data_IF_108856451429
#
_entry.id   IF_108856451429
#
_cell.length_a   1.000
_cell.length_b   1.000
_cell.length_c   1.000
_cell.angle_alpha   90.00
_cell.angle_beta   90.00
_cell.angle_gamma   90.00
#
_symmetry.space_group_name_H-M   'P 1'
#
loop_
_entity.id
_entity.type
_entity.pdbx_description
1 polymer ?
#
# COMPACT_ATOMS: atom_id res chain seq x y z
N UNK A 1 18.23 9.14 7.51
CA UNK A 1 17.35 10.44 7.13
C UNK A 1 16.17 10.05 6.29
N UNK A 2 15.40 10.41 6.93
CA UNK A 2 14.32 10.34 5.69
C UNK A 2 14.04 11.13 4.71
N UNK A 3 13.94 10.70 3.93
CA UNK A 3 13.74 11.10 2.13
C UNK A 3 12.42 10.41 1.53
N UNK A 4 11.70 11.57 0.44
CA UNK A 4 10.52 11.39 -0.14
C UNK A 4 10.88 11.71 -1.54
N UNK A 5 10.24 11.39 -2.82
CA UNK A 5 9.57 12.09 -3.46
C UNK A 5 8.28 12.36 -4.13
N UNK A 6 7.49 13.23 -4.84
CA UNK A 6 6.15 13.06 -5.25
C UNK A 6 6.49 13.46 -6.27
N UNK A 7 6.15 12.68 -7.61
CA UNK A 7 6.65 12.72 -9.18
C UNK A 7 4.65 12.57 -9.43
N UNK A 8 4.49 13.17 -10.92
CA UNK A 8 3.47 12.27 -11.99
C UNK A 8 4.14 10.97 -12.46
N UNK A 9 2.81 10.79 -13.09
CA UNK A 9 3.43 8.87 -13.69
C UNK A 9 4.23 9.56 -14.88
N UNK A 10 4.88 9.14 -15.12
CA UNK A 10 6.08 8.90 -16.92
C UNK A 10 5.66 7.81 -17.70
N UNK A 11 5.38 8.11 -18.87
CA UNK A 11 5.30 6.88 -19.77
C UNK A 11 5.87 5.63 -19.18
N UNK A 12 7.52 5.49 -18.81
CA UNK A 12 8.18 4.27 -18.49
C UNK A 12 7.13 3.72 -16.82
N UNK A 13 6.74 4.22 -16.07
CA UNK A 13 6.02 4.38 -14.78
C UNK A 13 4.23 3.77 -15.52
N UNK A 14 3.89 4.23 -16.35
CA UNK A 14 2.75 3.83 -17.31
C UNK A 14 2.28 2.57 -17.49
N UNK A 15 3.78 1.99 -18.13
CA UNK A 15 4.37 0.99 -19.03
C UNK A 15 4.14 -0.05 -17.69
N UNK A 16 5.03 0.14 -16.69
CA UNK A 16 5.02 -0.69 -15.64
C UNK A 16 4.10 -0.78 -14.84
N UNK A 17 3.19 -0.26 -14.55
CA UNK A 17 1.30 0.14 -14.40
C UNK A 17 0.45 -0.55 -14.94
N UNK A 18 0.59 -1.46 -16.06
CA UNK A 18 -0.14 -2.02 -17.46
C UNK A 18 -1.15 -2.57 -16.39
N UNK A 19 -1.12 -3.42 -15.43
CA UNK A 19 -2.05 -4.56 -14.65
C UNK A 19 -2.56 -3.63 -13.59
N UNK A 20 -2.38 -3.09 -13.23
CA UNK A 20 -2.90 -1.88 -11.90
C UNK A 20 -3.76 -0.93 -12.64
N UNK A 21 -3.52 -0.27 -13.71
CA UNK A 21 -4.09 0.44 -14.27
C UNK A 21 -4.36 0.23 -15.88
N UNK A 22 -5.68 0.49 -15.82
CA UNK A 22 -6.17 0.18 -17.63
C UNK A 22 -7.53 1.43 -18.16
N UNK A 23 -7.36 1.50 -18.92
CA UNK A 23 -9.05 2.61 -19.68
C UNK A 23 -10.19 1.81 -19.40
N UNK A 24 -11.37 2.71 -18.36
CA UNK A 24 -12.07 2.38 -17.71
C UNK A 24 -11.86 2.66 -15.87
N UNK A 25 -10.59 3.05 -15.28
CA UNK A 25 -10.26 3.05 -13.93
C UNK A 25 -11.14 4.12 -13.72
N UNK A 26 -11.64 4.37 -12.28
CA UNK A 26 -11.84 5.56 -11.93
C UNK A 26 -11.16 6.78 -11.89
N UNK A 27 -10.05 6.63 -11.86
CA UNK A 27 -9.01 7.68 -12.02
C UNK A 27 -8.03 7.26 -12.59
N UNK A 28 -7.76 8.41 -13.33
CA UNK A 28 -6.53 8.85 -14.68
C UNK A 28 -5.29 9.14 -14.17
N UNK A 29 -4.66 8.83 -14.97
CA UNK A 29 -2.84 8.78 -14.47
C UNK A 29 -2.52 10.56 -14.36
N UNK A 30 -2.95 11.15 -15.12
CA UNK A 30 -2.56 12.41 -14.51
C UNK A 30 -3.25 12.44 -13.22
N UNK A 31 -4.00 12.48 -12.63
CA UNK A 31 -4.37 12.52 -11.21
C UNK A 31 -4.01 11.52 -10.32
N UNK A 32 -2.90 10.63 -10.80
CA UNK A 32 -1.87 9.89 -9.79
C UNK A 32 -0.55 10.28 -9.76
N UNK A 33 0.00 10.05 -8.67
CA UNK A 33 1.46 10.73 -7.99
C UNK A 33 2.22 8.98 -7.90
N UNK A 34 3.45 9.36 -8.32
CA UNK A 34 3.97 8.16 -7.83
C UNK A 34 5.02 9.00 -6.75
N UNK A 35 5.27 8.04 -5.57
CA UNK A 35 5.38 8.59 -4.29
C UNK A 35 6.61 7.41 -4.05
N UNK A 36 7.89 7.92 -3.78
CA UNK A 36 9.05 7.44 -3.17
C UNK A 36 8.88 7.72 -1.49
N UNK A 37 9.03 6.55 -0.96
CA UNK A 37 9.90 6.49 0.68
C UNK A 37 10.69 6.30 1.36
N UNK A 38 11.48 7.02 2.26
CA UNK A 38 12.16 6.10 3.05
C UNK A 38 11.56 5.38 4.31
N UNK A 39 11.98 3.88 4.51
CA UNK A 39 11.39 3.08 5.29
C UNK A 39 12.15 2.57 6.18
N UNK A 40 11.53 1.85 7.50
CA UNK A 40 12.62 0.97 8.07
C UNK A 40 12.20 -0.18 8.16
N UNK A 41 12.69 -1.48 7.42
CA UNK A 41 12.38 -2.69 7.38
C UNK A 41 12.28 -3.47 8.68
N UNK A 42 11.71 -4.91 8.90
CA UNK A 42 11.81 -5.60 10.14
C UNK A 42 13.20 -6.38 10.75
N UNK A 43 13.96 -5.80 9.52
CA UNK A 43 15.28 -6.01 10.52
C UNK A 43 16.03 -5.05 10.66
N UNK A 44 15.56 -3.75 10.79
CA UNK A 44 16.28 -2.23 11.46
C UNK A 44 16.96 -2.02 10.07
N UNK A 45 16.67 -2.35 9.09
CA UNK A 45 17.47 -1.86 7.57
C UNK A 45 17.10 -0.37 6.92
N UNK A 46 17.16 0.74 6.78
CA UNK A 46 16.88 1.69 5.76
C UNK A 46 16.69 0.98 4.58
N UNK A 47 15.20 1.41 4.11
CA UNK A 47 14.61 0.90 2.68
C UNK A 47 14.01 1.98 1.30
N UNK A 48 14.32 1.66 0.45
CA UNK A 48 13.11 3.06 -0.02
C UNK A 48 11.77 2.11 -0.75
N UNK A 49 10.78 2.92 -0.19
CA UNK A 49 9.65 1.96 -1.12
C UNK A 49 8.97 2.53 -1.90
N UNK A 50 7.99 2.05 -3.05
CA UNK A 50 7.36 2.92 -3.98
C UNK A 50 5.50 2.60 -3.76
N UNK A 51 4.97 3.30 -3.96
CA UNK A 51 3.66 3.99 -3.80
C UNK A 51 2.89 4.53 -4.89
N UNK A 52 1.25 4.28 -5.43
CA UNK A 52 0.98 5.23 -6.19
C UNK A 52 -0.15 5.72 -5.83
N UNK A 53 -0.29 6.59 -5.73
CA UNK A 53 -1.96 7.12 -4.77
C UNK A 53 -2.40 8.44 -5.27
N UNK A 54 -3.69 8.81 -4.82
CA UNK A 54 -4.30 10.04 -6.03
C UNK A 54 -3.13 11.31 -5.13
N UNK A 55 -3.80 12.20 -6.45
CA UNK A 55 -2.67 13.53 -6.31
C UNK A 55 -2.93 14.20 -5.36
N UNK A 56 -4.07 14.28 -4.37
CA UNK A 56 -4.58 15.21 -3.17
C UNK A 56 -4.51 14.63 -2.05
N UNK A 57 -4.09 13.25 -2.17
CA UNK A 57 -3.60 12.70 -0.79
C UNK A 57 -1.89 12.57 -0.69
N UNK A 58 -1.56 12.44 -1.69
CA UNK A 58 0.04 12.48 -2.00
C UNK A 58 0.73 12.86 -0.69
N UNK A 59 1.10 14.42 -0.66
CA UNK A 59 1.62 14.87 0.46
C UNK A 59 1.22 14.63 2.11
N UNK A 60 0.05 13.98 2.48
CA UNK A 60 -0.60 13.52 3.26
C UNK A 60 0.08 12.20 3.60
N UNK A 61 0.44 11.41 2.63
CA UNK A 61 0.79 10.12 2.58
C UNK A 61 2.79 9.74 3.24
N UNK A 62 2.88 11.00 2.45
CA UNK A 62 4.66 11.29 2.98
C UNK A 62 4.71 11.75 4.20
N UNK A 63 4.02 12.66 4.52
CA UNK A 63 4.04 13.10 6.09
C UNK A 63 3.36 11.37 7.06
N UNK A 64 2.68 10.89 6.69
CA UNK A 64 2.38 9.50 7.82
C UNK A 64 3.40 8.74 7.71
N UNK A 65 4.20 8.36 6.23
CA UNK A 65 5.55 7.90 6.11
C UNK A 65 6.91 8.22 6.99
N UNK A 66 6.89 10.03 7.12
CA UNK A 66 8.14 10.42 7.89
C UNK A 66 7.81 9.71 9.09
N UNK A 67 6.04 10.33 10.14
CA UNK A 67 6.31 9.73 11.12
C UNK A 67 6.43 8.08 11.45
N UNK A 68 6.20 7.37 10.58
CA UNK A 68 6.58 6.12 10.95
C UNK A 68 8.09 5.75 10.93
N UNK A 69 8.49 6.51 10.22
CA UNK A 69 9.72 6.32 10.07
C UNK A 69 10.47 6.69 11.16
N UNK A 70 10.31 8.25 11.90
CA UNK A 70 10.68 8.37 12.95
C UNK A 70 10.64 7.98 13.88
N UNK A 71 9.23 6.66 14.01
CA UNK A 71 8.73 5.69 14.86
C UNK A 71 9.67 4.56 15.06
N UNK A 72 10.70 4.48 13.74
CA UNK A 72 10.95 3.09 13.46
C UNK A 72 9.92 2.28 13.32
N UNK A 73 8.75 2.65 12.72
CA UNK A 73 7.95 1.81 12.48
C UNK A 73 8.44 0.50 11.36
N UNK A 74 8.33 -0.96 11.38
CA UNK A 74 9.10 -1.73 10.55
C UNK A 74 8.00 -1.81 9.56
N UNK A 75 8.30 -1.69 8.61
CA UNK A 75 7.59 -2.21 7.24
C UNK A 75 8.07 -2.99 6.58
N UNK A 76 7.41 -4.60 6.41
CA UNK A 76 8.31 -5.23 5.49
C UNK A 76 8.08 -5.50 4.34
N UNK A 77 7.50 -4.99 3.13
CA UNK A 77 7.69 -4.17 1.88
C UNK A 77 6.98 -3.42 1.29
N UNK A 78 7.37 -2.33 0.32
CA UNK A 78 6.64 -1.24 -0.65
C UNK A 78 6.73 -1.60 -1.68
N UNK A 79 6.29 -2.29 -2.46
CA UNK A 79 6.86 -2.20 -4.05
C UNK A 79 5.06 -1.61 -4.88
N UNK A 80 4.99 -1.56 -5.54
CA UNK A 80 3.87 -1.16 -6.47
C UNK A 80 3.18 -2.40 -6.35
N UNK A 81 1.80 -3.17 -6.77
CA UNK A 81 1.02 -3.87 -6.70
C UNK A 81 0.93 -4.78 -8.21
N UNK A 82 2.33 -3.85 -9.05
CA UNK A 82 2.17 -4.86 -10.60
C UNK A 82 3.58 -5.25 -10.57
N UNK A 83 4.28 -5.36 -9.29
CA UNK A 83 5.32 -6.62 -9.21
C UNK A 83 5.13 -7.95 -8.49
N UNK A 84 3.24 -7.63 -8.60
CA UNK A 84 2.75 -9.52 -7.96
C UNK A 84 1.76 -8.91 -9.37
N UNK A 85 1.46 -8.62 -10.53
CA UNK A 85 0.42 -8.79 -11.32
C UNK A 85 -0.31 -8.56 -11.19
N UNK A 86 -0.76 -7.39 -10.09
CA UNK A 86 -2.02 -6.33 -9.73
C UNK A 86 -2.92 -7.54 -8.75
N UNK A 87 -1.95 -8.74 -8.54
CA UNK A 87 -2.72 -9.58 -7.79
C UNK A 87 -2.91 -9.44 -6.38
N UNK A 88 -3.98 -8.83 -5.94
CA UNK A 88 -4.15 -8.07 -4.72
C UNK A 88 -3.77 -9.01 -3.56
N UNK A 89 -4.49 -10.61 -3.65
CA UNK A 89 -3.74 -11.59 -3.22
C UNK A 89 -2.26 -11.69 -2.75
N UNK A 90 -1.67 -12.10 -3.90
CA UNK A 90 -0.54 -11.98 -3.73
C UNK A 90 0.39 -11.00 -3.62
N UNK A 91 0.14 -10.10 -3.31
CA UNK A 91 0.68 -8.82 -2.52
C UNK A 91 0.55 -9.02 -1.52
N UNK A 92 -0.55 -9.08 -0.55
CA UNK A 92 -1.67 -8.98 0.58
C UNK A 92 -0.55 -10.44 1.60
N UNK A 93 -0.40 -11.06 0.52
CA UNK A 93 0.69 -12.62 1.45
C UNK A 93 1.82 -12.36 1.27
N UNK A 94 2.31 -11.12 0.54
CA UNK A 94 3.95 -11.09 0.58
C UNK A 94 4.33 -9.72 1.46
N UNK A 95 3.11 -9.66 2.54
CA UNK A 95 3.06 -8.87 3.27
C UNK A 95 3.20 -7.48 2.63
N UNK A 96 2.56 -6.43 1.36
CA UNK A 96 3.40 -5.96 0.66
C UNK A 96 2.41 -4.70 1.32
N UNK A 97 3.00 -3.64 1.99
CA UNK A 97 2.38 -2.09 1.66
C UNK A 97 2.31 -1.63 0.69
N UNK A 98 1.14 -1.25 0.03
CA UNK A 98 0.75 -1.01 -1.12
C UNK A 98 -0.61 0.05 -1.08
N UNK A 99 -1.21 1.08 -2.10
CA UNK A 99 -1.91 1.73 -2.06
C UNK A 99 -3.21 1.68 -3.82
N UNK A 100 -2.53 2.24 -4.70
CA UNK A 100 -3.46 1.79 -5.83
C UNK A 100 -3.23 0.68 -6.36
N UNK A 101 -4.59 0.19 -6.37
CA UNK A 101 -4.90 -1.25 -7.54
C UNK A 101 -6.61 -1.06 -7.99
N UNK A 102 -6.49 -0.97 -9.39
CA UNK A 102 -7.97 -0.13 -10.14
C UNK A 102 -8.21 -1.50 -10.17
N UNK A 103 -9.32 -2.46 -9.27
CA UNK A 103 -10.15 -3.12 -9.02
C UNK A 103 -11.38 -3.36 -8.28
N UNK A 104 -12.07 -4.11 -8.96
CA UNK A 104 -13.90 -4.35 -8.32
C UNK A 104 -12.86 -4.67 -6.57
N UNK A 105 -14.41 -4.40 -5.59
CA UNK A 105 -14.13 -4.87 -4.44
C UNK A 105 -14.25 -6.38 -4.62
N UNK A 106 -13.79 -7.36 -3.46
CA UNK A 106 -13.59 -8.72 -3.21
C UNK A 106 -15.42 -9.18 -3.51
N UNK A 107 -15.78 -9.83 -4.16
CA UNK A 107 -17.00 -10.26 -4.37
C UNK A 107 -17.81 -9.61 -4.78
N UNK A 108 -17.47 -8.35 -5.53
CA UNK A 108 -18.40 -6.96 -6.04
C UNK A 108 -18.03 -6.25 -6.82
N UNK A 109 -18.83 -5.25 -7.79
CA UNK A 109 -18.53 -4.79 -9.02
C UNK A 109 -18.40 -3.50 -8.74
N UNK A 110 -18.63 -2.80 -7.86
CA UNK A 110 -18.38 -1.53 -7.08
C UNK A 110 -16.51 -1.61 -6.70
N UNK A 111 -15.94 0.08 -7.13
CA UNK A 111 -14.45 -0.20 -7.03
C UNK A 111 -13.86 0.01 -5.37
N UNK A 112 -13.40 -0.69 -5.40
CA UNK A 112 -11.84 -0.93 -4.36
C UNK A 112 -11.78 0.81 -4.06
N UNK A 113 -11.62 1.17 -3.12
CA UNK A 113 -10.60 2.55 -2.44
C UNK A 113 -9.49 2.51 -2.94
N UNK A 114 -8.94 1.15 -2.40
CA UNK A 114 -7.70 1.18 -3.80
C UNK A 114 -7.33 2.04 -5.45
N UNK A 115 -8.90 1.66 -5.72
CA UNK A 115 -8.92 1.87 -7.46
C UNK A 115 -9.01 3.50 -7.78
N UNK A 116 -9.29 3.86 -6.50
CA UNK A 116 -9.47 5.58 -6.23
C UNK A 116 -7.52 6.03 -6.11
N UNK A 117 -6.61 5.68 -5.42
CA UNK A 117 -5.33 5.51 -5.01
C UNK A 117 -5.60 6.90 -3.68
N UNK A 118 -6.73 6.30 -3.04
CA UNK A 118 -7.11 6.81 -1.30
C UNK A 118 -6.59 5.86 -0.10
N UNK A 119 -6.71 4.74 -0.82
CA UNK A 119 -5.98 3.88 0.04
C UNK A 119 -5.11 3.17 0.51
N UNK A 120 -4.61 3.01 1.89
CA UNK A 120 -3.16 1.95 1.84
C UNK A 120 -3.76 1.02 2.56
N UNK A 121 -2.89 -0.23 2.25
CA UNK A 121 -2.91 -1.42 2.92
C UNK A 121 -1.62 -1.46 3.50
N UNK A 122 -0.90 -1.73 4.96
CA UNK A 122 -0.12 -1.31 5.38
C UNK A 122 0.42 -2.73 6.21
N UNK A 123 1.67 -3.66 6.16
CA UNK A 123 1.69 -4.77 6.59
C UNK A 123 0.54 -4.85 6.58
N UNK A 124 -0.32 -6.38 5.36
CA UNK A 124 -1.25 -7.05 5.52
C UNK A 124 -1.11 -7.98 6.56
N UNK A 125 -0.31 -8.77 6.65
CA UNK A 125 0.43 -9.64 8.03
C UNK A 125 -0.38 -9.28 9.18
N UNK A 126 -0.05 -8.38 9.65
CA UNK A 126 0.16 -7.75 10.79
C UNK A 126 -0.97 -6.60 11.05
N UNK A 127 -1.54 -6.23 10.13
CA UNK A 127 -2.83 -5.31 10.11
C UNK A 127 -4.11 -5.70 8.93
N UNK A 128 -4.54 -7.36 9.85
CA UNK A 128 -5.13 -7.52 8.40
C UNK A 128 -6.55 -6.67 8.40
N UNK A 129 -6.95 -6.98 7.18
CA UNK A 129 -8.39 -7.21 6.90
C UNK A 129 -9.08 -8.03 7.45
N UNK A 130 -10.26 -7.28 8.10
CA UNK A 130 -11.19 -8.20 8.85
C UNK A 130 -12.70 -7.69 8.95
N UNK A 131 -13.29 -9.31 8.10
CA UNK A 131 -14.85 -8.37 8.05
C UNK A 131 -15.83 -9.82 8.34
N UNK A 132 -16.01 -9.82 9.52
CA UNK A 132 -16.81 -10.54 10.36
C UNK A 132 -15.95 -11.86 10.45
N UNK A 133 -16.12 -12.98 10.13
CA UNK A 133 -15.13 -13.88 10.55
C UNK A 133 -13.88 -14.36 9.49
N UNK A 134 -14.23 -13.67 8.34
CA UNK A 134 -13.29 -13.40 7.56
C UNK A 134 -12.00 -12.72 8.06
N UNK A 135 -11.05 -13.46 7.55
CA UNK A 135 -9.52 -12.50 8.32
C UNK A 135 -8.81 -12.49 6.76
N UNK A 136 -8.02 -11.86 6.29
CA UNK A 136 -7.00 -11.89 4.76
C UNK A 136 -6.25 -10.68 5.44
N UNK A 137 -4.80 -11.37 4.68
CA UNK A 137 -4.39 -12.41 4.61
C UNK A 137 -4.53 -13.91 5.87
N UNK A 138 -4.44 -14.86 4.59
CA UNK A 138 -4.56 -16.20 5.69
C UNK A 138 -3.17 -16.11 6.96
N UNK A 139 -2.51 -15.26 7.05
CA UNK A 139 -1.16 -15.01 7.98
C UNK A 139 -1.72 -14.39 8.88
N UNK A 140 -2.28 -13.19 8.47
CA UNK A 140 -2.86 -12.40 9.28
C UNK A 140 -4.07 -12.89 10.62
N UNK A 141 -4.29 -13.61 10.47
CA UNK A 141 -5.34 -14.46 11.45
C UNK A 141 -4.48 -14.77 12.99
N UNK A 142 -3.35 -14.69 12.93
CA UNK A 142 -2.03 -14.56 14.29
C UNK A 142 -2.71 -13.37 14.99
N UNK A 143 -2.62 -11.95 13.59
CA UNK A 143 -2.82 -10.78 14.27
C UNK A 143 -4.21 -9.88 14.33
N UNK A 144 -5.28 -11.21 14.28
CA UNK A 144 -6.74 -10.61 14.24
C UNK A 144 -6.99 -9.85 15.70
N UNK A 145 -6.35 -10.21 16.57
CA UNK A 145 -6.36 -10.01 18.02
C UNK A 145 -5.60 -8.43 18.17
N UNK A 146 -5.30 -8.09 17.48
CA UNK A 146 -3.85 -6.81 17.24
C UNK A 146 -2.86 -7.06 18.88
N UNK A 147 -2.39 -8.01 18.83
CA UNK A 147 -1.56 -8.21 20.34
C UNK A 147 -0.66 -6.75 20.01
N UNK A 148 0.34 -6.68 21.30
CA UNK A 148 1.04 -5.52 20.82
C UNK A 148 2.51 -6.46 20.66
N UNK A 149 2.80 -6.57 19.08
CA UNK A 149 3.68 -7.41 18.14
C UNK A 149 4.38 -5.60 17.47
N UNK A 150 5.73 -5.70 16.79
CA UNK A 150 5.81 -4.84 16.06
C UNK A 150 5.34 -4.89 14.22
N UNK A 151 4.98 -3.84 13.67
CA UNK A 151 4.07 -3.51 12.95
C UNK A 151 2.60 -3.88 12.71
N UNK A 152 2.56 -3.94 14.26
CA UNK A 152 0.90 -3.81 14.42
C UNK A 152 0.16 -2.16 15.01
N UNK A 153 -0.35 -1.85 13.87
CA UNK A 153 -1.45 -0.67 14.32
C UNK A 153 -2.19 -0.73 15.71
N UNK A 154 -2.27 -0.03 16.56
CA UNK A 154 -2.84 0.32 17.58
C UNK A 154 -4.12 1.35 17.37
N UNK A 155 -5.18 1.53 17.81
CA UNK A 155 -6.08 2.75 17.87
C UNK A 155 -6.12 3.39 18.95
N UNK A 156 -5.49 4.82 19.67
CA UNK A 156 -5.51 5.31 20.64
C UNK A 156 -6.85 5.68 21.37
#
# INVERSE_FOLDING_TARGET
>A
MYAASVAPIDEALAARMSASWRPGCPVPLEDLRYVTVTHVDFDGAVRTGELVVHADVADGVVRVFAELFEQRYPIRSMRLVDDFGADDTASMNADNTSAFNCRAITGGTAWSEHAYGRAIDLNPVENPYVLGSHVGPRAGRAFASRPDAPGVVHAD
#
